data_IF_127916115406
#
_entry.id   IF_127916115406
#
_cell.length_a   1.000
_cell.length_b   1.000
_cell.length_c   1.000
_cell.angle_alpha   90.00
_cell.angle_beta   90.00
_cell.angle_gamma   90.00
#
_symmetry.space_group_name_H-M   'P 1'
#
loop_
_entity.id
_entity.type
_entity.pdbx_description
1 polymer ?
#
# COMPACT_ATOMS: atom_id res chain seq x y z
N UNK A 1 6.62 -9.25 4.57
CA UNK A 1 5.95 -8.57 4.36
C UNK A 1 4.83 -8.19 5.24
N UNK A 2 3.85 -8.92 4.68
CA UNK A 2 2.51 -9.52 5.44
C UNK A 2 2.80 -9.59 6.67
N UNK A 3 3.37 -10.11 7.86
CA UNK A 3 2.97 -10.39 8.99
C UNK A 3 3.55 -9.01 9.97
N UNK A 4 4.29 -8.33 9.16
CA UNK A 4 5.14 -7.26 9.50
C UNK A 4 3.73 -6.08 9.39
N UNK A 5 3.38 -5.91 8.83
CA UNK A 5 2.41 -4.79 8.44
C UNK A 5 0.89 -5.54 8.49
N UNK A 6 0.34 -6.57 9.28
CA UNK A 6 -0.89 -6.86 9.07
C UNK A 6 -1.57 -5.81 10.06
N UNK A 7 -1.11 -5.56 11.03
CA UNK A 7 -1.82 -4.94 12.31
C UNK A 7 -2.11 -3.51 11.49
N UNK A 8 -1.23 -3.23 11.31
CA UNK A 8 -1.46 -1.76 10.04
C UNK A 8 -2.59 -1.47 9.30
N UNK A 9 -2.69 -1.93 8.71
CA UNK A 9 -3.20 -2.46 7.51
C UNK A 9 -5.30 -2.60 8.13
N UNK A 10 -4.80 -3.93 9.16
CA UNK A 10 -6.07 -4.14 10.10
C UNK A 10 -6.76 -2.87 10.68
N UNK A 11 -6.35 -1.80 11.53
CA UNK A 11 -6.51 -0.80 11.63
C UNK A 11 -7.12 0.26 10.64
N UNK A 12 -6.32 0.08 9.23
CA UNK A 12 -6.91 1.24 8.16
C UNK A 12 -8.14 0.87 7.73
N UNK A 13 -8.33 -0.23 7.69
CA UNK A 13 -9.84 -1.37 7.28
C UNK A 13 -10.70 -1.35 8.70
N UNK A 14 -10.37 -1.55 9.79
CA UNK A 14 -11.85 -0.88 11.04
C UNK A 14 -11.62 0.43 10.85
N UNK A 15 -10.85 1.25 10.80
CA UNK A 15 -11.41 2.75 10.64
C UNK A 15 -12.17 3.33 9.26
N UNK A 16 -12.17 2.62 8.05
CA UNK A 16 -12.66 2.50 7.31
C UNK A 16 -14.19 2.49 7.01
N UNK A 17 -14.43 0.79 8.28
CA UNK A 17 -15.86 0.71 8.24
C UNK A 17 -16.34 1.02 9.05
N UNK A 18 -15.31 1.85 10.27
CA UNK A 18 -16.41 2.57 11.34
C UNK A 18 -16.77 4.21 10.33
N UNK A 19 -16.00 4.27 9.56
CA UNK A 19 -16.68 5.80 8.69
C UNK A 19 -17.91 5.42 7.98
N UNK A 20 -18.27 4.01 7.71
CA UNK A 20 -19.63 3.94 7.09
C UNK A 20 -20.68 4.17 8.07
N UNK A 21 -22.01 4.95 7.76
CA UNK A 21 -23.25 5.53 8.50
C UNK A 21 -23.82 4.24 8.48
N UNK A 22 -24.31 3.53 9.56
CA UNK A 22 -24.76 2.72 10.25
C UNK A 22 -26.51 2.85 9.26
N UNK A 23 -27.09 4.02 9.22
CA UNK A 23 -28.46 3.78 8.42
C UNK A 23 -28.32 3.55 7.14
N UNK A 24 -26.99 3.56 6.56
CA UNK A 24 -27.04 2.75 5.45
C UNK A 24 -27.26 1.07 5.41
N UNK A 25 -26.79 0.68 6.23
CA UNK A 25 -26.62 -0.80 6.40
C UNK A 25 -27.97 -1.13 6.56
N UNK A 26 -28.67 -0.40 7.77
CA UNK A 26 -29.81 -0.46 7.67
C UNK A 26 -31.15 -0.47 6.96
N UNK A 27 -31.09 0.68 6.26
CA UNK A 27 -31.54 0.59 5.10
C UNK A 27 -32.02 -0.50 4.26
N UNK A 28 -30.38 -1.28 3.91
CA UNK A 28 -30.52 -2.20 3.36
C UNK A 28 -31.30 -3.40 3.52
N UNK A 29 -31.01 -3.81 5.01
CA UNK A 29 -31.53 -4.62 5.56
C UNK A 29 -32.97 -4.51 5.73
N UNK A 30 -33.61 -3.40 5.59
CA UNK A 30 -35.18 -3.24 5.30
C UNK A 30 -35.26 -3.14 3.87
N UNK A 31 -34.84 -3.01 3.15
CA UNK A 31 -34.89 -3.68 1.68
C UNK A 31 -34.61 -4.90 1.28
N UNK A 32 -34.44 -5.90 2.48
CA UNK A 32 -34.02 -7.08 2.41
C UNK A 32 -33.08 -8.08 1.83
N UNK A 33 -31.79 -7.17 1.89
CA UNK A 33 -30.58 -7.40 1.80
C UNK A 33 -30.25 -8.12 2.42
N UNK A 34 -29.68 -9.43 2.69
CA UNK A 34 -28.94 -10.25 3.12
C UNK A 34 -27.45 -9.84 3.74
N UNK A 35 -26.63 -10.41 4.51
CA UNK A 35 -25.47 -9.41 5.39
C UNK A 35 -24.55 -10.22 3.66
N UNK A 36 -24.57 -11.22 2.78
CA UNK A 36 -23.62 -10.99 1.58
C UNK A 36 -23.96 -10.21 0.78
N UNK A 37 -24.90 -10.08 0.11
CA UNK A 37 -25.41 -9.05 -0.66
C UNK A 37 -24.85 -7.58 0.26
N UNK A 38 -25.16 -7.14 1.37
CA UNK A 38 -25.12 -6.12 1.75
C UNK A 38 -23.22 -5.75 1.68
N UNK A 39 -22.29 -6.96 2.09
CA UNK A 39 -21.13 -6.86 2.00
C UNK A 39 -20.73 -6.69 0.63
N UNK A 40 -20.94 -7.01 -0.61
CA UNK A 40 -20.62 -7.04 -1.49
C UNK A 40 -21.26 -5.59 -2.53
N UNK A 41 -22.08 -5.60 -1.86
CA UNK A 41 -23.02 -4.27 -2.80
C UNK A 41 -22.99 -3.06 -2.27
N UNK A 42 -22.86 -2.76 -1.14
CA UNK A 42 -22.75 -1.63 -0.50
C UNK A 42 -21.06 -1.37 0.43
N UNK A 43 -20.94 -2.45 1.26
CA UNK A 43 -19.93 -2.44 2.49
C UNK A 43 -18.35 -2.04 1.21
N UNK A 44 -18.42 -2.85 0.29
CA UNK A 44 -17.18 -3.11 -0.43
C UNK A 44 -16.87 -1.85 -1.46
N UNK A 45 -17.90 -1.26 -1.95
CA UNK A 45 -17.78 -0.29 -2.65
C UNK A 45 -17.46 0.98 -1.98
N UNK A 46 -18.52 0.61 -0.61
CA UNK A 46 -17.95 2.32 0.19
C UNK A 46 -16.44 2.14 1.00
N UNK A 47 -16.12 1.19 1.20
CA UNK A 47 -14.40 0.48 1.73
C UNK A 47 -13.24 1.35 1.07
N UNK A 48 -14.03 1.23 -0.53
CA UNK A 48 -12.94 1.65 -1.89
C UNK A 48 -12.15 2.47 -1.72
N UNK A 49 -11.85 3.45 -1.39
CA UNK A 49 -11.05 4.83 -0.69
C UNK A 49 -10.14 4.29 0.02
N UNK A 50 -10.39 3.32 0.83
CA UNK A 50 -9.77 3.01 1.62
C UNK A 50 -8.95 1.61 1.42
N UNK A 51 -9.91 1.12 0.67
CA UNK A 51 -8.39 -0.36 -0.04
C UNK A 51 -7.45 0.51 -0.88
N UNK A 52 -7.92 0.80 -1.77
CA UNK A 52 -6.85 1.90 -2.75
C UNK A 52 -5.80 2.79 -1.97
N UNK A 53 -6.24 3.15 -0.90
CA UNK A 53 -4.74 4.31 0.06
C UNK A 53 -4.54 2.59 0.34
N UNK A 54 -4.78 1.43 1.09
CA UNK A 54 -3.70 0.26 1.74
C UNK A 54 -2.90 -0.22 0.65
N UNK A 55 -3.58 -0.54 -0.46
CA UNK A 55 -2.86 -0.99 -2.29
C UNK A 55 -1.81 0.02 -2.05
N UNK A 56 -1.86 1.17 -2.15
CA UNK A 56 -0.93 1.95 -2.74
C UNK A 56 0.27 1.93 -1.81
N UNK A 57 0.02 2.09 -0.25
CA UNK A 57 0.71 1.94 0.61
C UNK A 57 1.73 0.84 0.58
N UNK A 58 1.05 -0.70 0.39
CA UNK A 58 1.69 -1.95 0.49
C UNK A 58 2.28 -1.70 -0.62
N UNK A 59 2.22 -1.13 -2.34
CA UNK A 59 3.46 -1.69 -3.03
C UNK A 59 4.60 -0.27 -3.00
N UNK A 60 4.13 1.06 -2.83
CA UNK A 60 5.13 1.77 -2.14
C UNK A 60 5.68 0.91 -0.78
N UNK A 61 5.84 0.76 0.12
CA UNK A 61 6.30 0.07 1.29
C UNK A 61 7.34 -1.08 0.89
N UNK A 62 6.55 -1.76 -0.41
CA UNK A 62 7.69 -3.58 -0.59
C UNK A 62 8.52 -2.69 -1.69
N UNK A 63 8.64 -1.38 -2.17
CA UNK A 63 9.51 -0.99 -3.40
C UNK A 63 11.03 -0.34 -2.24
N UNK A 64 10.23 0.06 -1.12
CA UNK A 64 11.09 1.02 -0.39
C UNK A 64 12.00 0.10 0.39
N UNK A 65 11.59 -1.22 0.71
CA UNK A 65 11.91 -2.16 1.88
C UNK A 65 13.42 -2.36 1.46
N UNK A 66 13.59 -1.78 3.41
CA UNK A 66 15.54 -2.14 3.40
C UNK A 66 15.89 -2.74 4.54
N UNK A 67 15.05 -2.31 6.06
CA UNK A 67 15.39 -2.71 7.06
C UNK A 67 14.98 -4.58 7.22
N UNK A 68 14.45 -4.65 6.52
CA UNK A 68 14.14 -6.78 7.21
C UNK A 68 15.20 -7.25 6.19
N UNK A 69 15.15 -6.62 4.87
CA UNK A 69 16.74 -7.97 4.02
C UNK A 69 17.69 -7.41 4.67
N UNK A 70 18.27 -6.36 4.59
CA UNK A 70 19.45 -5.55 5.54
C UNK A 70 19.61 -6.53 6.94
N UNK A 71 18.77 -6.66 7.82
CA UNK A 71 19.03 -7.19 9.21
C UNK A 71 18.88 -8.37 9.21
N UNK A 72 18.28 -9.14 8.19
CA UNK A 72 18.12 -10.74 7.94
C UNK A 72 19.58 -11.52 7.38
N UNK A 73 19.27 -10.93 5.70
CA UNK A 73 20.36 -11.74 4.85
C UNK A 73 21.67 -10.47 4.40
N UNK A 74 21.11 -9.38 4.57
CA UNK A 74 22.24 -8.34 3.68
C UNK A 74 22.46 -8.38 2.33
N UNK A 75 21.67 -8.77 1.75
CA UNK A 75 21.37 -9.08 0.42
C UNK A 75 21.55 -10.57 0.25
N UNK A 76 22.32 -11.20 1.19
CA UNK A 76 23.05 -12.83 0.71
C UNK A 76 22.03 -13.66 0.49
N UNK A 77 22.14 -14.94 0.18
CA UNK A 77 23.39 -15.39 -0.48
C UNK A 77 23.31 -15.10 -2.05
N UNK A 78 25.12 -14.42 -2.20
CA UNK A 78 25.44 -14.25 -3.75
C UNK A 78 24.41 -13.31 -3.94
N UNK A 79 23.73 -11.90 -3.03
CA UNK A 79 23.37 -11.06 -3.52
C UNK A 79 21.15 -11.34 -4.02
N UNK A 80 21.28 -12.83 -4.01
CA UNK A 80 19.81 -13.44 -4.14
C UNK A 80 19.00 -12.83 -3.26
N UNK A 81 18.91 -12.18 -2.05
CA UNK A 81 17.83 -11.27 -2.01
C UNK A 81 17.81 -9.55 -1.46
N UNK A 82 18.87 -9.37 -2.67
CA UNK A 82 19.25 -7.64 -3.01
C UNK A 82 17.94 -7.35 -3.06
N UNK A 83 17.34 -6.24 -2.66
CA UNK A 83 16.51 -4.91 -3.11
C UNK A 83 17.09 -3.67 -3.38
N UNK A 84 16.59 -2.71 -4.34
CA UNK A 84 17.19 -1.41 -4.70
C UNK A 84 17.39 -0.85 -3.46
N UNK A 85 16.70 -0.75 -2.47
CA UNK A 85 17.08 -0.39 -1.05
C UNK A 85 18.34 -0.68 -0.66
N UNK A 86 18.57 -2.10 -0.34
CA UNK A 86 20.03 -2.67 -0.04
C UNK A 86 21.39 -2.48 -1.08
N UNK A 87 20.92 -2.20 -2.37
CA UNK A 87 22.08 -1.84 -3.57
C UNK A 87 21.94 -0.65 -2.95
N UNK A 88 21.41 0.50 -3.20
CA UNK A 88 21.80 1.89 -3.16
C UNK A 88 22.37 2.01 -2.06
N UNK A 89 22.26 0.97 -0.64
CA UNK A 89 23.14 1.76 0.70
C UNK A 89 24.32 0.71 0.22
N UNK A 90 24.62 -0.31 -0.05
CA UNK A 90 25.62 -0.78 -0.39
C UNK A 90 26.88 -0.19 -1.27
N UNK A 91 26.26 0.72 -2.17
CA UNK A 91 27.21 1.65 -2.93
C UNK A 91 27.63 2.43 -2.99
N UNK A 92 26.48 3.57 -2.36
CA UNK A 92 26.31 4.60 -1.61
C UNK A 92 27.14 4.66 -0.26
N UNK A 93 26.75 4.26 0.46
CA UNK A 93 27.57 4.14 2.20
C UNK A 93 28.61 2.90 2.14
N UNK A 94 28.43 1.58 1.80
CA UNK A 94 29.52 0.47 2.14
C UNK A 94 30.60 0.70 1.40
N UNK A 95 30.53 0.82 0.04
CA UNK A 95 31.95 1.34 -1.03
C UNK A 95 32.22 2.72 -1.18
N UNK A 96 31.70 3.54 -0.79
CA UNK A 96 31.68 4.94 -0.72
C UNK A 96 31.79 5.35 -1.90
N UNK A 97 30.64 5.19 -3.17
CA UNK A 97 30.76 5.43 -4.79
C UNK A 97 28.84 5.86 -4.36
N UNK A 98 28.69 7.54 -3.52
CA UNK A 98 27.83 8.58 -3.55
C UNK A 98 27.46 8.76 -4.80
N UNK A 99 28.29 8.71 -6.03
CA UNK A 99 27.33 9.03 -7.29
C UNK A 99 26.47 7.94 -7.59
N UNK A 100 27.34 6.62 -8.06
CA UNK A 100 26.24 5.71 -7.91
C UNK A 100 25.24 5.15 -6.86
N UNK A 101 25.29 5.37 -5.84
CA UNK A 101 24.22 4.95 -4.37
C UNK A 101 22.66 6.28 -5.00
N UNK A 102 23.60 7.70 -5.73
CA UNK A 102 22.88 8.48 -5.66
C UNK A 102 21.91 8.49 -7.03
N UNK A 103 22.49 8.06 -8.00
CA UNK A 103 21.41 7.28 -9.45
C UNK A 103 20.56 6.17 -8.94
N UNK A 104 20.76 5.36 -8.21
CA UNK A 104 20.02 4.06 -7.76
C UNK A 104 18.61 4.75 -6.99
N UNK A 105 18.97 5.56 -6.30
CA UNK A 105 17.78 6.50 -5.44
C UNK A 105 16.89 7.16 -6.43
N UNK A 106 18.02 8.02 -7.44
CA UNK A 106 16.83 8.81 -8.44
C UNK A 106 15.68 7.86 -8.93
N UNK A 107 16.56 6.86 -9.13
CA UNK A 107 15.70 5.82 -10.29
C UNK A 107 14.55 5.21 -9.57
N UNK A 108 14.69 4.14 -8.13
CA UNK A 108 13.90 4.28 -7.40
C UNK A 108 12.50 4.95 -7.09
N UNK A 109 13.08 6.35 -6.94
CA UNK A 109 12.16 7.92 -6.72
C UNK A 109 11.22 7.68 -7.93
N UNK A 110 11.74 7.73 -9.17
CA UNK A 110 10.97 7.94 -10.56
C UNK A 110 9.91 6.65 -10.21
N UNK A 111 10.42 5.53 -9.97
CA UNK A 111 9.50 4.14 -10.36
C UNK A 111 8.01 4.60 -9.05
N UNK A 112 8.76 5.04 -8.01
CA UNK A 112 7.78 5.49 -7.04
C UNK A 112 6.79 6.54 -7.36
N UNK A 113 6.98 7.55 -8.07
CA UNK A 113 5.69 8.84 -8.47
C UNK A 113 5.61 7.94 -10.17
N UNK A 114 5.89 7.43 -10.97
CA UNK A 114 5.31 6.85 -11.85
C UNK A 114 4.23 5.52 -11.49
N UNK A 115 4.39 5.38 -10.38
CA UNK A 115 3.70 3.85 -10.01
C UNK A 115 2.29 4.91 -9.22
N UNK A 116 2.71 6.09 -8.37
CA UNK A 116 1.46 6.81 -7.55
C UNK A 116 1.01 7.28 -8.89
N UNK A 117 1.62 7.90 -9.86
CA UNK A 117 0.62 8.90 -10.55
C UNK A 117 -0.20 7.92 -11.26
N UNK A 118 0.04 6.66 -11.86
CA UNK A 118 -0.25 6.13 -12.75
C UNK A 118 -1.42 5.11 -12.01
N UNK A 119 -1.05 4.52 -10.49
CA UNK A 119 -2.52 4.13 -9.77
C UNK A 119 -3.54 5.24 -9.70
N UNK A 120 -3.00 6.52 -9.49
CA UNK A 120 -4.04 7.31 -9.11
C UNK A 120 -5.06 7.66 -10.29
N UNK A 121 -4.96 7.45 -11.35
CA UNK A 121 -4.85 7.57 -12.76
C UNK A 121 -5.93 6.60 -13.09
N UNK A 122 -5.44 5.18 -12.62
CA UNK A 122 -6.47 4.44 -12.93
C UNK A 122 -7.33 4.13 -12.07
N UNK A 123 -7.24 4.43 -10.70
CA UNK A 123 -8.36 4.58 -9.51
C UNK A 123 -8.86 5.55 -9.28
N UNK A 124 -8.93 6.68 -9.76
CA UNK A 124 -9.60 7.69 -9.75
C UNK A 124 -11.05 7.67 -10.16
N UNK A 125 -11.75 6.93 -9.46
CA UNK A 125 -13.26 6.87 -9.03
C UNK A 125 -13.64 7.65 -8.51
N UNK A 126 -14.89 8.66 -8.34
CA UNK A 126 -15.23 9.24 -7.55
C UNK A 126 -15.49 8.59 -5.76
N UNK A 127 -15.03 8.95 -5.11
CA UNK A 127 -15.12 8.74 -3.28
C UNK A 127 -16.78 8.63 -3.22
N UNK A 128 -17.79 7.82 -3.15
CA UNK A 128 -18.99 7.96 -2.57
C UNK A 128 -19.49 8.55 -1.35
N UNK A 129 -18.29 8.94 -0.63
CA UNK A 129 -17.97 9.79 0.81
C UNK A 129 -17.74 10.34 1.06
N UNK A 130 -17.21 11.40 -0.44
CA UNK A 130 -16.30 12.95 -0.55
C UNK A 130 -17.14 14.00 -0.90
N UNK A 131 -18.71 13.12 -1.09
CA UNK A 131 -19.82 13.76 -1.95
C UNK A 131 -20.67 14.90 -0.66
N UNK A 132 -20.10 14.81 0.45
CA UNK A 132 -21.05 15.58 1.59
C UNK A 132 -20.18 16.71 2.24
#
# INVERSE_FOLDING_TARGET
LTWKYFGFHMLLYLTGLQNIPTEIEEAATMDGANSFQNFWYITLPLLSGTIRTSVQMSVLGSIQQFILVWVMTRGGPVNASEVMATYMYRFGFVRFQFGYGSAVAIIMFLICVIFSLLYRRLTNKPDYLTGL
#
